data_IF_888373718787
#
_entry.id   IF_888373718787
#
_cell.length_a   1.000
_cell.length_b   1.000
_cell.length_c   1.000
_cell.angle_alpha   90.00
_cell.angle_beta   90.00
_cell.angle_gamma   90.00
#
_symmetry.space_group_name_H-M   'P 1'
#
loop_
_entity.id
_entity.type
_entity.pdbx_description
1 polymer ?
#
# COMPACT_ATOMS: atom_id res chain seq x y z
N UNK A 1 12.40 17.31 -13.02
CA UNK A 1 12.73 15.77 -12.33
C UNK A 1 13.01 15.20 -10.97
N UNK A 2 13.06 16.59 -10.16
CA UNK A 2 13.34 15.79 -8.71
C UNK A 2 12.63 15.61 -8.16
N UNK A 3 11.45 16.44 -7.63
CA UNK A 3 10.22 16.33 -7.01
C UNK A 3 9.37 15.31 -7.31
N UNK A 4 8.81 14.63 -8.51
CA UNK A 4 8.78 13.47 -8.81
C UNK A 4 9.38 11.93 -7.86
N UNK A 5 10.66 12.33 -8.29
CA UNK A 5 11.85 11.19 -7.43
C UNK A 5 11.44 11.05 -5.98
N UNK A 6 11.43 12.45 -5.71
CA UNK A 6 11.56 12.92 -4.19
C UNK A 6 9.59 12.05 -3.35
N UNK A 7 9.00 12.45 -4.08
CA UNK A 7 7.53 11.79 -3.40
C UNK A 7 7.59 10.34 -4.23
N UNK A 8 8.01 9.81 -4.86
CA UNK A 8 8.08 8.47 -5.13
C UNK A 8 9.08 7.50 -3.76
N UNK A 9 10.47 7.54 -3.75
CA UNK A 9 10.78 7.58 -2.76
C UNK A 9 10.90 8.15 -1.23
N UNK A 10 9.59 8.97 -0.84
CA UNK A 10 9.16 9.10 0.29
C UNK A 10 8.21 8.11 0.69
N UNK A 11 7.01 7.65 -0.58
CA UNK A 11 6.30 6.93 -0.74
C UNK A 11 6.55 5.37 -0.55
N UNK A 12 7.96 5.01 -1.13
CA UNK A 12 8.62 3.65 -0.80
C UNK A 12 8.96 3.93 0.62
N UNK A 13 9.76 4.73 0.91
CA UNK A 13 10.07 5.21 2.75
C UNK A 13 8.70 4.35 3.47
N UNK A 14 8.11 5.54 3.37
CA UNK A 14 6.73 5.15 3.81
C UNK A 14 5.92 3.25 3.98
N UNK A 15 6.24 3.07 2.68
CA UNK A 15 5.49 1.67 2.57
C UNK A 15 6.79 0.69 3.42
N UNK A 16 8.05 1.04 3.62
CA UNK A 16 8.85 0.44 4.05
C UNK A 16 8.79 0.50 5.94
N UNK A 17 8.34 1.55 5.93
CA UNK A 17 8.21 1.47 7.73
C UNK A 17 6.69 0.90 7.80
N UNK A 18 5.59 1.12 7.15
CA UNK A 18 4.54 0.44 7.88
C UNK A 18 4.74 -0.86 7.25
N UNK A 19 5.40 -1.84 6.94
CA UNK A 19 5.82 -3.09 6.70
C UNK A 19 6.66 -3.77 7.23
N UNK A 20 7.39 -2.61 7.99
CA UNK A 20 8.40 -3.18 9.16
C UNK A 20 7.86 -3.15 10.24
N UNK A 21 7.10 -2.56 10.48
CA UNK A 21 6.36 -2.44 11.37
C UNK A 21 5.06 -3.45 12.15
N UNK A 22 4.47 -3.55 10.66
CA UNK A 22 3.86 -5.11 10.54
C UNK A 22 4.29 -6.42 10.99
N UNK A 23 5.38 -6.51 10.25
CA UNK A 23 5.97 -8.04 10.94
C UNK A 23 6.96 -7.68 11.72
N UNK A 24 7.39 -6.36 12.61
CA UNK A 24 7.72 -6.94 14.03
C UNK A 24 6.42 -6.83 14.90
N UNK A 25 5.24 -6.20 14.86
CA UNK A 25 4.07 -6.24 15.83
C UNK A 25 3.21 -7.41 15.57
N UNK A 26 3.52 -8.08 14.25
CA UNK A 26 2.39 -8.97 14.18
C UNK A 26 2.92 -10.58 13.26
N UNK A 27 3.91 -10.84 14.70
CA UNK A 27 5.02 -12.09 13.86
C UNK A 27 4.03 -13.24 13.54
N UNK A 28 3.02 -13.19 14.32
CA UNK A 28 2.12 -14.21 14.04
C UNK A 28 1.12 -14.98 12.87
N UNK A 29 1.18 -13.39 11.85
CA UNK A 29 0.48 -13.22 10.51
C UNK A 29 0.39 -14.25 9.79
N UNK A 30 -0.30 -14.66 9.40
CA UNK A 30 -2.07 -13.79 9.29
C UNK A 30 -2.53 -14.56 9.88
N UNK A 31 -3.48 -13.34 10.70
CA UNK A 31 -4.42 -14.20 11.67
C UNK A 31 -5.68 -14.20 10.95
N UNK A 32 -6.13 -15.28 11.31
CA UNK A 32 -7.75 -15.93 10.42
C UNK A 32 -8.21 -16.12 11.64
N UNK A 33 -10.17 -15.86 11.67
CA UNK A 33 -11.16 -16.28 12.25
C UNK A 33 -10.84 -18.16 12.22
N UNK A 34 -10.97 -18.66 13.22
CA UNK A 34 -11.14 -19.90 13.35
C UNK A 34 -12.38 -20.78 12.85
N UNK A 35 -12.34 -21.33 12.07
CA UNK A 35 -13.12 -21.83 10.90
C UNK A 35 -13.70 -23.48 11.10
N UNK A 36 -12.88 -24.37 11.70
CA UNK A 36 -12.71 -25.47 12.74
C UNK A 36 -13.12 -26.20 13.74
N UNK A 37 -14.49 -26.84 14.56
CA UNK A 37 -14.69 -26.93 15.42
C UNK A 37 -13.99 -26.96 17.13
N UNK A 38 -13.22 -26.76 16.83
CA UNK A 38 -12.60 -26.89 18.43
C UNK A 38 -12.01 -25.30 18.80
N UNK A 39 -12.27 -23.94 17.79
CA UNK A 39 -12.25 -22.50 18.19
C UNK A 39 -13.37 -21.92 17.97
N UNK A 40 -14.55 -22.18 17.66
CA UNK A 40 -15.51 -21.26 17.35
C UNK A 40 -15.32 -20.12 18.14
N UNK A 41 -15.42 -18.98 17.69
CA UNK A 41 -15.12 -17.98 18.16
C UNK A 41 -13.73 -16.89 18.58
N UNK A 42 -12.87 -17.79 17.96
CA UNK A 42 -11.69 -17.33 18.56
C UNK A 42 -10.64 -17.25 17.13
N UNK A 43 -10.08 -16.03 17.11
CA UNK A 43 -9.11 -16.12 15.94
C UNK A 43 -7.31 -16.34 16.36
N UNK A 44 -6.71 -17.45 15.02
CA UNK A 44 -5.78 -17.83 15.14
C UNK A 44 -4.55 -17.06 14.17
N UNK A 45 -3.51 -17.11 14.49
CA UNK A 45 -2.65 -17.03 13.52
C UNK A 45 -1.79 -18.58 13.33
N UNK A 46 -0.38 -18.44 12.81
CA UNK A 46 0.60 -19.50 12.79
C UNK A 46 1.37 -20.12 13.34
N UNK A 47 1.23 -20.13 14.71
CA UNK A 47 1.74 -20.73 15.93
C UNK A 47 0.39 -20.92 16.22
N UNK A 48 -0.81 -21.04 15.88
CA UNK A 48 -1.81 -21.04 16.90
C UNK A 48 -2.54 -20.75 18.14
N UNK A 49 -2.01 -19.68 17.96
CA UNK A 49 -2.05 -19.08 19.17
C UNK A 49 -3.34 -18.28 19.44
N UNK A 50 -4.29 -18.14 20.28
CA UNK A 50 -5.05 -17.24 20.44
C UNK A 50 -5.53 -15.93 20.44
N UNK A 51 -5.69 -15.55 19.02
CA UNK A 51 -5.73 -14.10 19.47
C UNK A 51 -7.22 -13.29 19.56
N UNK A 52 -7.12 -12.26 20.31
CA UNK A 52 -8.41 -10.81 20.64
C UNK A 52 -8.92 -10.78 18.80
N UNK A 53 -10.03 -10.19 19.14
CA UNK A 53 -11.00 -9.50 17.72
C UNK A 53 -10.55 -8.88 17.95
N UNK A 54 -10.08 -7.91 18.82
CA UNK A 54 -9.29 -6.46 18.89
C UNK A 54 -8.22 -6.64 18.12
N UNK A 55 -7.56 -7.86 18.28
CA UNK A 55 -6.16 -7.96 17.25
C UNK A 55 -6.18 -8.09 15.90
N UNK A 56 -6.77 -8.92 15.89
CA UNK A 56 -7.78 -9.19 14.25
C UNK A 56 -7.74 -8.09 13.39
N UNK A 57 -9.07 -6.82 14.08
CA UNK A 57 -8.98 -5.90 13.56
C UNK A 57 -8.14 -5.05 13.26
N UNK A 58 -6.95 -4.97 14.21
CA UNK A 58 -5.97 -4.14 14.15
C UNK A 58 -4.83 -4.81 13.11
N UNK A 59 -4.54 -5.95 12.76
CA UNK A 59 -4.17 -6.80 11.47
C UNK A 59 -4.60 -6.09 9.99
N UNK A 60 -6.19 -6.50 10.48
CA UNK A 60 -6.85 -6.09 9.27
C UNK A 60 -7.03 -5.01 8.77
N UNK A 61 -6.96 -3.89 9.25
CA UNK A 61 -6.43 -2.31 9.58
C UNK A 61 -5.02 -2.38 8.71
N UNK A 62 -3.73 -2.66 9.14
CA UNK A 62 -2.54 -2.22 8.99
C UNK A 62 -2.67 -2.90 7.29
N UNK A 63 -3.39 -4.48 7.26
CA UNK A 63 -3.11 -5.01 5.62
C UNK A 63 -3.94 -4.11 4.85
N UNK A 64 -4.89 -3.29 4.89
CA UNK A 64 -5.56 -2.76 4.48
C UNK A 64 -5.13 -0.91 4.01
N UNK A 65 -3.94 -0.84 4.95
CA UNK A 65 -3.25 0.54 4.37
C UNK A 65 -2.30 -0.34 3.65
N UNK A 66 -2.09 -1.25 4.01
CA UNK A 66 -0.64 -1.63 2.95
C UNK A 66 -0.96 -1.89 1.45
N UNK A 67 -2.31 -2.69 1.62
CA UNK A 67 -2.98 -2.92 0.11
C UNK A 67 -3.51 -1.40 -0.39
N UNK A 68 -4.12 -0.78 0.52
CA UNK A 68 -4.33 1.15 -0.53
C UNK A 68 -3.12 1.24 -0.68
N UNK A 69 -2.07 1.48 -0.01
CA UNK A 69 -0.49 2.47 -0.19
C UNK A 69 0.06 2.03 -1.53
N UNK A 70 -0.52 0.35 -2.58
CA UNK A 70 0.36 0.23 -3.33
C UNK A 70 -0.26 0.88 -4.76
N UNK A 71 -1.68 0.56 -4.70
CA UNK A 71 -2.26 1.48 -5.82
C UNK A 71 -1.96 2.71 -5.94
N UNK A 72 -1.98 3.68 -5.38
CA UNK A 72 -1.26 5.27 -4.86
C UNK A 72 -0.32 5.26 -5.22
N UNK A 73 0.82 4.96 -5.02
CA UNK A 73 2.21 4.27 -5.56
C UNK A 73 1.79 4.65 -6.86
N UNK A 74 1.54 3.32 -7.35
CA UNK A 74 1.55 2.87 -8.71
C UNK A 74 0.71 4.37 -9.55
N UNK A 75 -0.31 4.63 -8.91
CA UNK A 75 -1.34 5.94 -9.73
C UNK A 75 -0.22 7.06 -9.86
N UNK A 76 0.17 7.51 -8.91
CA UNK A 76 1.49 8.53 -9.28
C UNK A 76 2.36 8.28 -9.98
N UNK A 77 2.89 7.26 -10.62
CA UNK A 77 3.84 6.43 -11.03
C UNK A 77 3.43 6.52 -12.53
N UNK A 78 1.68 6.23 -12.75
CA UNK A 78 1.51 6.17 -14.23
C UNK A 78 0.98 7.37 -15.04
N UNK A 79 0.54 8.37 -14.02
CA UNK A 79 -0.49 9.27 -13.96
C UNK A 79 0.47 10.81 -13.93
N UNK A 80 1.34 10.90 -13.26
CA UNK A 80 2.47 11.79 -14.05
C UNK A 80 2.92 12.08 -15.38
N UNK A 81 3.33 10.73 -15.58
CA UNK A 81 4.26 11.20 -17.04
C UNK A 81 3.02 10.98 -17.97
N UNK A 82 2.25 10.63 -18.14
CA UNK A 82 0.94 11.31 -18.94
C UNK A 82 0.39 12.23 -18.97
N UNK A 83 0.38 13.22 -17.78
CA UNK A 83 -0.02 15.09 -18.10
C UNK A 83 0.98 15.47 -18.81
N UNK A 84 2.48 15.33 -18.25
CA UNK A 84 3.78 15.84 -19.23
C UNK A 84 3.71 15.73 -20.64
N UNK A 85 3.36 14.87 -21.01
CA UNK A 85 2.92 14.11 -22.59
C UNK A 85 2.01 15.50 -23.21
N UNK A 86 1.25 15.65 -22.55
CA UNK A 86 0.16 16.80 -23.17
C UNK A 86 0.69 18.28 -23.39
N UNK A 87 1.60 18.92 -22.20
CA UNK A 87 2.15 20.03 -22.78
C UNK A 87 2.92 20.03 -23.66
N UNK A 88 3.66 19.21 -23.94
CA UNK A 88 4.77 19.57 -25.46
C UNK A 88 4.23 19.52 -26.59
N UNK A 89 3.28 18.81 -26.63
CA UNK A 89 1.76 18.73 -27.86
C UNK A 89 1.25 19.86 -28.32
N UNK A 90 1.09 21.07 -27.59
CA UNK A 90 0.70 22.16 -27.92
C UNK A 90 1.34 23.23 -28.54
N UNK A 91 3.18 23.68 -28.38
CA UNK A 91 3.43 24.48 -28.50
C UNK A 91 4.04 24.28 -30.17
N UNK A 92 3.86 23.14 -30.45
CA UNK A 92 4.22 23.15 -31.88
C UNK A 92 3.66 23.08 -32.99
N UNK A 93 2.19 23.74 -32.53
CA UNK A 93 1.41 23.80 -33.96
C UNK A 93 1.31 25.63 -34.05
N UNK A 94 2.17 26.50 -33.65
CA UNK A 94 2.27 27.93 -33.67
C UNK A 94 3.11 27.87 -34.92
N UNK A 95 4.44 27.00 -34.84
CA UNK A 95 5.39 27.60 -35.62
C UNK A 95 5.54 27.05 -37.53
N UNK A 96 4.50 26.53 -37.79
CA UNK A 96 3.81 26.10 -39.06
C UNK A 96 3.27 27.28 -39.51
N UNK A 97 2.86 28.65 -38.80
CA UNK A 97 1.85 29.65 -39.34
C UNK A 97 2.43 30.74 -39.34
N UNK A 98 4.05 30.77 -40.15
CA UNK A 98 4.47 31.96 -40.44
C UNK A 98 5.24 31.73 -41.77
#
# INVERSE_FOLDING_TARGET
MKIVRCILMAVLAWFLLVFAYGIATYPDAPIKPGNNGTYTGTYTGKTHRKHTEAEYYAFLRWQTLLMISGPFGLAAGLILPRLKAKKTGTESRNCLRR
#
